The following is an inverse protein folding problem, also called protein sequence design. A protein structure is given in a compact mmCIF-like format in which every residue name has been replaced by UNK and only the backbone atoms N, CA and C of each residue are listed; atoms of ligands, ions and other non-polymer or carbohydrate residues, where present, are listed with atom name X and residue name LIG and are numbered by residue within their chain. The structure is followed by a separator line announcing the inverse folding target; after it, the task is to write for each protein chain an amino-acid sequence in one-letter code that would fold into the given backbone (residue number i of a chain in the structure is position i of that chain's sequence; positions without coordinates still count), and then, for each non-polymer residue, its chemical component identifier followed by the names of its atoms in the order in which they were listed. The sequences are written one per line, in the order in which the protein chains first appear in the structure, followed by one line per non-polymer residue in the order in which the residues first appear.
data_IF_328857335026
#
_entry.id   IF_328857335026
#
_cell.length_a   1.000
_cell.length_b   1.000
_cell.length_c   1.000
_cell.angle_alpha   90.00
_cell.angle_beta   90.00
_cell.angle_gamma   90.00
#
_symmetry.space_group_name_H-M   'P 1'
#
loop_
_entity.id
_entity.type
_entity.pdbx_description
1 polymer ?
#
# COMPACT_ATOMS: atom_id res chain seq x y z
N UNK A 1 -0.41 27.11 -21.49
CA UNK A 1 0.47 27.77 -19.93
C UNK A 1 0.90 25.83 -19.99
N UNK A 2 0.29 25.11 -20.65
CA UNK A 2 0.54 23.26 -19.78
C UNK A 2 2.19 22.99 -20.26
N UNK A 3 3.31 23.75 -20.83
CA UNK A 3 3.90 23.27 -21.18
C UNK A 3 5.23 23.04 -19.91
N UNK A 4 4.73 24.16 -18.57
CA UNK A 4 5.98 24.06 -17.38
C UNK A 4 5.40 22.56 -16.52
N UNK A 5 4.19 22.46 -17.01
CA UNK A 5 3.89 21.20 -15.66
C UNK A 5 4.25 20.09 -16.10
N UNK A 6 3.97 19.50 -17.66
CA UNK A 6 4.26 18.31 -17.77
C UNK A 6 6.32 17.78 -17.69
N UNK A 7 6.93 19.46 -18.07
CA UNK A 7 8.49 19.15 -17.71
C UNK A 7 8.79 18.94 -16.09
N UNK A 8 7.74 19.24 -15.28
CA UNK A 8 7.68 19.29 -14.02
C UNK A 8 7.25 17.90 -13.32
N UNK A 9 6.47 17.26 -13.83
CA UNK A 9 6.23 15.81 -13.56
C UNK A 9 7.23 14.80 -13.93
N UNK A 10 7.85 14.89 -15.73
CA UNK A 10 8.56 14.14 -16.35
C UNK A 10 10.30 14.04 -15.27
N UNK A 11 10.46 15.80 -14.62
CA UNK A 11 11.53 15.73 -13.59
C UNK A 11 11.42 14.76 -12.27
N UNK A 12 10.46 14.90 -11.90
CA UNK A 12 10.39 14.01 -10.61
C UNK A 12 10.26 12.83 -10.81
N UNK A 13 9.27 12.33 -11.69
CA UNK A 13 9.62 10.47 -12.41
C UNK A 13 11.08 10.45 -12.07
N UNK A 14 11.54 11.13 -12.90
CA UNK A 14 13.07 11.00 -13.22
C UNK A 14 14.43 10.79 -12.01
N UNK A 15 13.82 11.57 -11.00
CA UNK A 15 14.54 11.84 -9.53
C UNK A 15 14.04 10.40 -8.90
N UNK A 16 12.68 9.97 -8.74
CA UNK A 16 12.05 8.96 -8.22
C UNK A 16 12.86 7.89 -8.34
N UNK A 17 13.31 7.55 -9.68
CA UNK A 17 14.08 6.53 -10.68
C UNK A 17 15.24 6.19 -10.15
N UNK A 18 16.40 7.35 -10.16
CA UNK A 18 17.94 8.11 -9.80
C UNK A 18 18.07 7.66 -8.35
N UNK A 19 17.19 8.05 -7.39
CA UNK A 19 17.09 8.03 -6.10
C UNK A 19 17.68 7.48 -4.84
N UNK A 20 18.61 7.55 -4.84
CA UNK A 20 19.75 6.71 -3.97
C UNK A 20 19.48 6.15 -2.70
N UNK A 21 18.62 7.16 -2.14
CA UNK A 21 18.28 6.93 -0.77
C UNK A 21 16.94 7.46 -0.43
N UNK A 22 16.21 6.75 1.03
CA UNK A 22 14.71 7.26 1.38
C UNK A 22 14.31 8.78 1.31
N UNK A 23 15.51 9.71 1.71
CA UNK A 23 14.87 10.66 2.04
C UNK A 23 14.95 11.55 0.25
N UNK A 24 15.61 11.33 -0.26
CA UNK A 24 15.61 11.41 -1.61
C UNK A 24 14.64 11.42 -2.49
N UNK A 25 14.09 9.74 -2.41
CA UNK A 25 12.71 9.00 -2.94
C UNK A 25 11.54 10.33 -2.06
N UNK A 26 11.76 10.35 -0.70
CA UNK A 26 10.18 11.28 -0.15
C UNK A 26 10.24 12.49 -0.52
N UNK A 27 11.14 13.28 -1.14
CA UNK A 27 11.45 14.75 -1.74
C UNK A 27 11.13 14.00 -3.08
N UNK A 28 11.37 13.27 -4.06
CA UNK A 28 11.00 13.47 -5.12
C UNK A 28 9.52 12.94 -5.43
N UNK A 29 8.82 11.57 -4.58
CA UNK A 29 7.45 11.82 -4.19
C UNK A 29 6.12 13.06 -3.88
N UNK A 30 6.76 13.52 -3.49
CA UNK A 30 6.30 14.62 -2.55
C UNK A 30 6.40 16.45 -4.03
N UNK A 31 7.56 16.36 -4.17
CA UNK A 31 7.72 17.07 -5.63
C UNK A 31 6.72 16.80 -6.90
N UNK A 32 6.49 15.20 -7.38
CA UNK A 32 5.88 14.47 -8.41
C UNK A 32 4.47 14.99 -7.69
N UNK A 33 3.67 14.79 -6.43
CA UNK A 33 2.70 15.38 -5.92
C UNK A 33 2.36 16.64 -6.30
N UNK A 34 3.08 17.45 -6.40
CA UNK A 34 2.72 19.05 -6.60
C UNK A 34 2.93 19.49 -7.78
N UNK A 35 3.57 18.87 -8.32
CA UNK A 35 3.73 18.80 -10.33
C UNK A 35 2.51 18.82 -10.25
N UNK A 36 1.63 17.01 -10.53
CA UNK A 36 0.36 16.46 -10.65
C UNK A 36 -0.88 17.49 -10.45
N UNK A 37 -1.10 18.09 -9.49
CA UNK A 37 -1.89 18.82 -9.09
C UNK A 37 -2.25 19.72 -10.25
N UNK A 38 -1.10 20.19 -11.46
CA UNK A 38 -1.32 21.27 -12.36
C UNK A 38 -1.14 20.69 -13.96
N UNK A 39 -0.82 19.45 -13.69
CA UNK A 39 -0.71 18.21 -14.67
C UNK A 39 -2.01 18.03 -15.57
N UNK A 40 -2.05 18.23 -17.00
CA UNK A 40 -3.25 17.23 -17.52
C UNK A 40 -3.37 15.89 -17.06
N UNK A 41 -4.61 15.14 -17.53
CA UNK A 41 -4.88 14.25 -16.87
C UNK A 41 -3.84 13.08 -17.91
N UNK A 42 -3.53 13.19 -18.90
CA UNK A 42 -2.24 12.68 -19.47
C UNK A 42 -0.71 12.29 -19.06
N UNK A 43 -0.55 13.28 -18.44
CA UNK A 43 0.67 13.50 -18.23
C UNK A 43 0.56 13.23 -16.99
N UNK A 44 -0.80 13.04 -15.50
CA UNK A 44 -0.77 12.30 -14.68
C UNK A 44 -0.51 10.73 -15.16
N UNK A 45 -1.11 10.45 -15.71
CA UNK A 45 -1.56 8.89 -16.53
C UNK A 45 0.22 8.23 -16.95
N UNK A 46 0.99 9.05 -17.58
CA UNK A 46 2.54 8.86 -18.01
C UNK A 46 3.11 8.76 -16.98
N UNK A 47 3.16 9.61 -15.76
CA UNK A 47 3.37 9.18 -14.55
C UNK A 47 3.45 8.11 -13.70
N UNK A 48 1.83 7.83 -13.61
CA UNK A 48 1.77 7.03 -13.15
C UNK A 48 1.94 5.60 -13.67
N UNK A 49 2.06 5.16 -14.77
CA UNK A 49 2.99 3.92 -15.33
C UNK A 49 4.57 4.09 -14.92
N UNK A 50 4.83 5.04 -14.72
CA UNK A 50 6.55 5.10 -14.52
C UNK A 50 6.47 4.56 -12.67
N UNK A 51 5.50 4.98 -11.85
CA UNK A 51 5.21 4.89 -10.62
C UNK A 51 4.97 3.65 -10.54
N UNK A 52 3.91 2.97 -11.16
CA UNK A 52 3.59 1.69 -11.15
C UNK A 52 4.41 0.58 -11.56
N UNK A 53 5.96 1.29 -12.21
CA UNK A 53 6.75 0.02 -12.46
C UNK A 53 7.89 0.68 -11.07
N UNK A 54 8.34 0.54 -10.68
CA UNK A 54 8.76 1.41 -9.56
C UNK A 54 8.16 0.80 -8.61
N UNK A 55 6.90 0.74 -8.06
CA UNK A 55 6.05 0.28 -6.64
C UNK A 55 6.40 -1.35 -6.69
N UNK A 56 6.50 -2.15 -7.79
CA UNK A 56 7.19 -3.20 -8.02
C UNK A 56 8.53 -3.58 -7.50
N UNK A 57 9.32 -2.90 -7.17
CA UNK A 57 10.47 -3.40 -6.76
C UNK A 57 10.85 -2.92 -5.12
N UNK A 58 9.71 -2.16 -4.60
CA UNK A 58 9.81 -1.55 -3.12
C UNK A 58 9.25 -2.76 -2.20
N UNK A 59 10.04 -2.26 -0.95
CA UNK A 59 9.29 -3.28 -0.02
C UNK A 59 8.12 -3.10 0.59
N UNK A 60 7.13 -4.41 1.31
CA UNK A 60 6.47 -3.63 1.23
C UNK A 60 5.83 -2.55 2.49
N UNK A 61 6.49 -1.82 3.38
CA UNK A 61 6.54 -0.62 4.10
C UNK A 61 6.65 0.70 3.01
N UNK A 62 8.10 0.39 2.15
CA UNK A 62 8.18 1.91 1.57
C UNK A 62 7.19 1.58 0.22
N UNK A 63 6.60 0.37 -0.62
CA UNK A 63 5.65 0.66 -1.04
C UNK A 63 4.24 0.81 -0.81
N UNK A 64 4.13 0.64 0.33
CA UNK A 64 2.44 0.62 1.02
C UNK A 64 2.69 2.23 0.98
N UNK A 65 3.41 3.13 1.26
CA UNK A 65 3.28 4.47 1.83
C UNK A 65 3.52 4.92 0.13
N UNK A 66 4.28 4.86 -0.40
CA UNK A 66 3.81 5.17 -2.27
C UNK A 66 2.95 4.89 -2.60
N UNK A 67 2.19 3.87 -2.62
CA UNK A 67 0.72 3.58 -3.50
C UNK A 67 0.16 4.53 -2.82
N UNK A 68 0.19 5.33 -1.54
CA UNK A 68 -1.15 6.17 -1.56
C UNK A 68 -0.53 7.71 -2.91
N UNK A 69 0.62 7.49 -2.98
CA UNK A 69 0.52 9.07 -4.06
C UNK A 69 0.18 8.23 -5.12
N UNK A 70 0.76 6.79 -5.77
CA UNK A 70 -0.14 6.52 -7.00
C UNK A 70 -1.52 6.74 -6.99
N UNK A 71 -2.03 6.08 -5.82
CA UNK A 71 -3.89 6.32 -5.78
C UNK A 71 -4.24 7.36 -5.67
N UNK A 72 -3.56 8.55 -5.80
CA UNK A 72 -3.76 9.93 -4.84
C UNK A 72 -3.59 10.61 -6.73
N UNK A 73 -2.62 10.32 -7.82
CA UNK A 73 -2.79 10.37 -8.96
C UNK A 73 -3.92 9.93 -9.89
N UNK A 74 -4.19 9.12 -9.75
CA UNK A 74 -5.62 8.17 -9.99
C UNK A 74 -6.80 9.07 -9.94
N UNK A 75 -7.12 9.87 -8.34
CA UNK A 75 -7.85 10.88 -7.81
C UNK A 75 -7.99 12.10 -8.77
N UNK A 76 -6.36 12.64 -9.63
CA UNK A 76 -6.20 13.60 -9.97
C UNK A 76 -6.37 13.11 -11.81
N UNK A 77 -7.19 12.10 -11.80
CA UNK A 77 -7.70 11.66 -13.47
C UNK A 77 -6.70 10.59 -13.98
N UNK A 78 -5.88 10.31 -13.49
CA UNK A 78 -4.83 9.29 -14.19
C UNK A 78 -5.87 7.77 -14.53
N UNK A 79 -5.16 7.30 -15.67
CA UNK A 79 -6.02 6.03 -15.89
C UNK A 79 -5.29 5.43 -14.59
N UNK A 80 -6.15 4.24 -13.90
CA UNK A 80 -5.92 3.25 -13.01
C UNK A 80 -5.18 2.01 -13.60
N UNK A 81 -5.92 1.98 -14.40
CA UNK A 81 -5.12 0.24 -15.53
C UNK A 81 -3.65 -0.12 -14.78
N UNK A 82 -2.59 1.07 -14.94
CA UNK A 82 -1.35 0.55 -14.94
C UNK A 82 -1.26 0.30 -13.56
N UNK A 83 -1.49 0.71 -12.18
CA UNK A 83 -1.66 0.40 -10.79
C UNK A 83 -2.21 -0.85 -10.33
N UNK A 84 -3.04 -1.31 -11.09
CA UNK A 84 -4.19 -2.40 -10.59
C UNK A 84 -3.38 -3.41 -10.27
N UNK A 85 -2.40 -4.14 -10.68
CA UNK A 85 -1.76 -5.23 -10.75
C UNK A 85 -0.27 -4.90 -9.16
N UNK A 86 0.19 -3.89 -9.41
CA UNK A 86 1.49 -3.50 -8.59
C UNK A 86 0.63 -3.11 -7.32
N UNK A 87 -0.24 -2.52 -7.34
CA UNK A 87 -1.60 -2.64 -5.74
C UNK A 87 -2.04 -3.69 -5.88
N UNK A 88 -2.68 -4.40 -6.07
CA UNK A 88 -2.81 -6.09 -5.82
C UNK A 88 -1.56 -6.77 -5.30
N UNK A 89 -1.13 -6.77 -6.10
CA UNK A 89 0.29 -7.58 -5.22
C UNK A 89 0.75 -7.42 -4.03
N UNK A 90 0.89 -6.06 -4.06
CA UNK A 90 1.69 -5.32 -2.62
C UNK A 90 0.77 -5.58 -1.54
N UNK A 91 -0.56 -5.38 -1.68
CA UNK A 91 -1.90 -5.69 -0.92
C UNK A 91 -1.90 -7.17 -0.40
N UNK A 92 -1.84 -8.17 -1.00
CA UNK A 92 -1.67 -9.47 -0.86
C UNK A 92 -0.38 -9.90 -0.33
N UNK A 93 0.66 -9.64 -0.29
CA UNK A 93 2.30 -9.37 0.18
C UNK A 93 1.89 -8.91 1.38
N UNK A 94 1.09 -7.53 1.80
CA UNK A 94 0.64 -7.35 3.17
C UNK A 94 0.24 -8.09 4.09
N UNK A 95 -1.22 -8.67 3.02
CA UNK A 95 -2.16 -9.75 4.00
C UNK A 95 -1.55 -10.17 4.29
N UNK A 96 -0.50 -11.34 3.91
CA UNK A 96 0.18 -12.83 4.01
C UNK A 96 0.87 -12.03 5.58
N UNK A 97 1.74 -11.45 5.76
CA UNK A 97 2.71 -10.79 6.58
C UNK A 97 2.16 -10.31 7.71
N UNK A 98 0.88 -9.41 7.56
CA UNK A 98 0.29 -9.09 9.01
C UNK A 98 -0.79 -10.19 9.30
N UNK A 99 -1.15 -11.23 8.62
CA UNK A 99 -1.43 -12.49 9.03
C UNK A 99 -0.46 -13.08 10.16
N UNK A 100 0.60 -13.02 9.12
CA UNK A 100 1.56 -13.58 10.51
C UNK A 100 2.00 -13.22 11.51
N UNK A 101 1.63 -12.05 11.56
CA UNK A 101 1.92 -10.77 12.45
C UNK A 101 0.98 -11.30 13.80
N UNK A 102 -0.34 -11.38 13.40
CA UNK A 102 -1.19 -11.51 14.23
C UNK A 102 -1.22 -12.67 14.62
N UNK A 103 -1.14 -13.57 14.22
CA UNK A 103 -1.17 -15.35 14.38
C UNK A 103 0.11 -15.56 15.66
N UNK A 104 1.43 -14.84 15.35
CA UNK A 104 2.58 -14.91 16.53
C UNK A 104 2.46 -14.11 17.72
N UNK A 105 1.59 -13.14 16.97
CA UNK A 105 1.46 -12.14 18.54
C UNK A 105 0.77 -12.50 19.75
N UNK A 106 -0.15 -13.35 19.38
CA UNK A 106 -0.55 -14.18 20.21
C UNK A 106 0.07 -14.86 21.54
N UNK A 107 0.82 -15.67 20.76
CA UNK A 107 2.29 -16.36 21.35
C UNK A 107 3.59 -15.21 22.25
N UNK A 108 3.62 -14.50 21.46
CA UNK A 108 5.12 -13.80 21.61
C UNK A 108 4.76 -12.49 23.05
N UNK A 109 2.97 -11.90 23.07
CA UNK A 109 2.65 -10.55 23.93
C UNK A 109 2.08 -11.37 25.38
N UNK A 110 1.79 -12.88 25.23
CA UNK A 110 0.88 -12.99 26.35
C UNK A 110 -0.43 -13.09 26.45
N UNK A 111 -1.05 -12.91 25.21
CA UNK A 111 -2.47 -12.04 25.13
C UNK A 111 -2.49 -10.62 25.07
N UNK A 112 -1.48 -10.37 25.15
CA UNK A 112 -1.73 -8.66 24.89
C UNK A 112 -2.44 -8.22 23.48
N UNK A 113 -3.60 -7.27 23.30
CA UNK A 113 -4.00 -6.91 22.17
C UNK A 113 -3.30 -6.36 21.18
N UNK A 114 -3.46 -6.61 19.83
CA UNK A 114 -2.65 -6.26 18.61
C UNK A 114 -2.72 -4.93 19.07
N UNK A 115 -1.07 -4.44 18.32
CA UNK A 115 -0.69 -3.01 18.24
C UNK A 115 -1.76 -2.56 17.21
N UNK A 116 -1.91 -1.44 17.44
CA UNK A 116 -2.68 -0.36 16.04
C UNK A 116 -1.88 -0.38 14.97
N UNK A 117 -2.36 -1.39 13.84
CA UNK A 117 -1.54 -0.90 12.46
C UNK A 117 -1.49 0.23 12.08
N UNK A 118 -1.77 1.65 12.61
CA UNK A 118 -1.41 2.88 12.53
C UNK A 118 -0.67 3.45 13.44
N UNK A 119 0.11 2.92 14.10
CA UNK A 119 1.04 3.53 15.16
C UNK A 119 2.22 3.71 14.60
N UNK A 120 2.68 4.55 15.33
CA UNK A 120 4.30 4.92 15.05
C UNK A 120 5.40 4.08 14.80
N UNK A 121 6.64 4.43 14.09
CA UNK A 121 8.08 3.58 13.73
C UNK A 121 8.09 2.60 14.99
N UNK A 122 8.67 3.46 15.84
CA UNK A 122 8.95 2.56 17.37
C UNK A 122 8.08 1.71 17.53
N UNK A 123 6.86 1.20 17.84
CA UNK A 123 5.86 0.35 17.32
C UNK A 123 6.12 -0.34 16.52
N UNK A 124 6.96 -0.56 15.62
CA UNK A 124 7.30 -1.77 14.59
C UNK A 124 8.86 -2.42 15.29
N UNK A 125 9.73 -1.50 15.51
CA UNK A 125 10.96 -2.14 15.86
C UNK A 125 10.48 -2.96 17.35
N UNK A 126 9.52 -2.36 18.05
CA UNK A 126 9.11 -3.26 19.67
C UNK A 126 8.49 -4.39 19.03
N UNK A 127 7.85 -4.42 17.87
CA UNK A 127 7.10 -5.73 17.90
C UNK A 127 7.90 -6.88 17.09
N UNK A 128 8.70 -6.21 15.93
CA UNK A 128 10.20 -7.13 16.24
C UNK A 128 10.88 -7.74 16.81
N UNK A 129 11.31 -7.12 17.74
CA UNK A 129 12.33 -7.56 19.33
C UNK A 129 11.23 -8.77 19.89
N UNK A 130 9.64 -8.48 19.92
CA UNK A 130 9.01 -9.28 20.56
C UNK A 130 8.81 -10.81 19.72
N UNK A 131 8.96 -10.23 18.48
CA UNK A 131 8.38 -11.24 17.54
C UNK A 131 9.83 -12.48 17.30
N UNK A 132 11.49 -12.11 17.64
CA UNK A 132 12.19 -12.43 16.72
C UNK A 132 12.48 -14.11 17.55
N UNK A 133 12.29 -13.76 18.52
CA UNK A 133 12.43 -15.54 19.49
C UNK A 133 11.96 -16.69 19.18
N UNK A 134 10.86 -16.04 18.02
CA UNK A 134 9.74 -17.20 17.71
C UNK A 134 9.84 -17.54 16.28
N UNK A 135 10.14 -16.29 15.39
CA UNK A 135 10.27 -16.84 14.51
C UNK A 135 11.37 -16.13 13.53
N UNK A 136 12.56 -15.68 14.68
CA UNK A 136 13.81 -14.86 14.02
C UNK A 136 13.65 -13.98 13.21
N UNK A 137 14.36 -13.05 13.52
CA UNK A 137 14.39 -11.27 13.34
C UNK A 137 14.19 -11.00 12.26
N UNK A 138 14.39 -11.29 10.48
CA UNK A 138 14.25 -11.59 9.11
C UNK A 138 12.93 -11.83 8.99
N UNK A 139 12.08 -12.71 9.73
CA UNK A 139 10.78 -13.16 9.60
C UNK A 139 10.15 -12.46 10.35
N UNK A 140 10.48 -12.37 11.73
CA UNK A 140 9.73 -11.21 12.34
C UNK A 140 9.61 -9.22 11.90
N UNK A 141 10.35 -9.02 11.55
CA UNK A 141 10.52 -7.79 10.38
C UNK A 141 9.68 -7.86 9.82
N UNK A 142 9.83 -9.02 8.65
CA UNK A 142 8.58 -8.89 7.51
C UNK A 142 7.23 -9.11 7.97
N UNK A 143 6.88 -9.85 8.99
CA UNK A 143 5.59 -10.13 9.84
C UNK A 143 4.84 -8.14 10.43
N UNK A 144 5.84 -7.87 10.73
CA UNK A 144 5.68 -6.52 11.44
C UNK A 144 4.97 -5.48 10.62
N UNK A 145 6.21 -5.63 9.30
CA UNK A 145 6.23 -4.61 8.13
C UNK A 145 4.82 -4.67 7.61
N UNK A 146 4.48 -5.58 7.49
CA UNK A 146 3.18 -6.34 6.77
C UNK A 146 2.03 -5.85 7.98
N UNK A 147 1.91 -5.82 8.71
CA UNK A 147 1.26 -5.48 9.65
C UNK A 147 0.93 -3.74 9.85
N UNK A 148 2.26 -3.13 9.57
CA UNK A 148 1.69 -1.41 10.20
C UNK A 148 2.46 -1.14 8.48
N UNK A 149 1.76 -1.65 7.43
CA UNK A 149 1.40 -1.38 6.29
C UNK A 149 0.26 -1.94 5.95
N UNK A 150 -0.50 -2.28 5.89
CA UNK A 150 -1.42 -3.17 5.41
C UNK A 150 -2.76 -2.15 5.09
N UNK A 151 -2.80 -0.99 6.07
CA UNK A 151 -3.86 0.24 5.60
C UNK A 151 -3.17 1.22 4.71
N UNK A 152 -1.73 1.18 4.53
CA UNK A 152 -1.09 1.62 3.19
C UNK A 152 -1.39 1.34 1.93
N UNK A 153 -1.72 0.34 1.76
CA UNK A 153 -2.04 -1.03 0.64
C UNK A 153 -3.21 -0.60 0.81
N UNK A 154 -4.21 -0.52 1.66
CA UNK A 154 -5.79 -0.70 1.32
C UNK A 154 -6.73 0.25 1.10
N UNK A 155 -5.75 1.19 1.38
CA UNK A 155 -6.63 2.82 0.39
C UNK A 155 -6.46 2.64 -0.81
N UNK A 156 -5.69 2.68 -1.30
CA UNK A 156 -5.17 2.71 -2.92
C UNK A 156 -5.90 1.59 -3.97
N UNK A 157 -5.98 0.33 -2.85
CA UNK A 157 -6.48 -0.85 -3.48
C UNK A 157 -8.43 -0.54 -3.53
N UNK A 158 -9.02 0.33 -2.37
CA UNK A 158 -10.23 0.72 -2.27
C UNK A 158 -10.77 1.92 -3.38
N UNK A 159 -10.09 2.29 -3.47
CA UNK A 159 -9.72 3.31 -5.24
C UNK A 159 -10.13 3.04 -6.07
N UNK A 160 -9.02 1.73 -6.85
CA UNK A 160 -9.13 0.80 -7.73
C UNK A 160 -9.82 0.00 -7.76
N UNK A 161 -10.47 -0.55 -6.68
CA UNK A 161 -11.19 -1.56 -6.92
C UNK A 161 -13.01 -0.63 -7.45
N UNK A 162 -13.05 0.72 -7.02
CA UNK A 162 -14.20 1.48 -7.74
C UNK A 162 -13.86 1.60 -8.96
N UNK A 163 -12.19 2.80 -9.04
CA UNK A 163 -11.75 2.59 -10.75
C UNK A 163 -11.99 1.87 -11.76
N UNK A 164 -11.59 0.56 -11.04
CA UNK A 164 -11.33 -0.30 -12.21
C UNK A 164 -11.46 -1.98 -11.66
N UNK A 165 -12.81 -1.76 -11.26
CA UNK A 165 -13.35 -3.16 -10.80
C UNK A 165 -13.18 -4.09 -11.69
N UNK A 166 -13.11 -4.27 -13.12
CA UNK A 166 -13.25 -5.40 -14.24
C UNK A 166 -11.87 -6.16 -14.40
N UNK A 167 -10.85 -4.91 -13.47
CA UNK A 167 -9.27 -5.57 -14.19
C UNK A 167 -8.96 -6.11 -12.82
N UNK A 168 -9.01 -5.26 -11.58
CA UNK A 168 -9.35 -5.99 -9.80
C UNK A 168 -9.86 -7.52 -10.43
N UNK A 169 -11.10 -7.42 -10.51
CA UNK A 169 -11.61 -8.75 -10.52
C UNK A 169 -10.78 -9.99 -11.30
N UNK A 170 -10.08 -9.10 -12.47
CA UNK A 170 -9.66 -10.55 -13.26
C UNK A 170 -8.07 -10.65 -12.34
N UNK A 171 -7.88 -10.25 -11.26
CA UNK A 171 -6.21 -10.80 -10.91
C UNK A 171 -6.04 -12.00 -9.75
N UNK A 172 -5.21 -12.94 -10.61
CA UNK A 172 -5.01 -14.12 -10.45
C UNK A 172 -4.69 -14.36 -8.65
N UNK A 173 -4.05 -13.11 -8.45
CA UNK A 173 -4.38 -13.36 -6.43
C UNK A 173 -5.60 -12.94 -5.77
N UNK A 174 -6.90 -12.65 -6.65
CA UNK A 174 -8.07 -12.09 -5.90
C UNK A 174 -8.63 -12.99 -4.88
N UNK A 175 -8.47 -14.43 -4.83
CA UNK A 175 -9.48 -15.69 -4.00
C UNK A 175 -8.59 -15.31 -2.82
N UNK A 176 -7.12 -15.16 -2.79
CA UNK A 176 -6.07 -15.47 -1.63
C UNK A 176 -6.42 -13.48 -1.22
N UNK A 177 -6.65 -12.62 -1.74
CA UNK A 177 -6.57 -11.24 -0.98
C UNK A 177 -8.17 -11.10 -0.33
N UNK A 178 -9.56 -11.58 -1.07
CA UNK A 178 -10.79 -12.21 -0.11
C UNK A 178 -10.30 -12.41 1.36
N UNK A 179 -10.07 -13.95 0.73
CA UNK A 179 -9.60 -15.02 2.36
C UNK A 179 -8.61 -14.10 3.38
N UNK A 180 -7.68 -13.25 3.11
CA UNK A 180 -6.76 -12.72 4.26
C UNK A 180 -7.25 -11.39 4.76
N UNK A 181 -8.43 -10.17 3.82
CA UNK A 181 -9.28 -9.21 3.84
C UNK A 181 -9.87 -9.83 4.95
N UNK A 182 -11.45 -10.74 5.05
CA UNK A 182 -11.85 -11.31 5.41
C UNK A 182 -11.72 -11.88 7.08
N UNK A 183 -10.27 -12.38 6.99
CA UNK A 183 -9.44 -13.07 8.16
C UNK A 183 -9.36 -11.83 8.74
N UNK A 184 -8.95 -10.64 8.45
CA UNK A 184 -8.10 -9.35 9.56
C UNK A 184 -9.17 -7.99 9.81
N UNK A 185 -10.34 -7.82 8.80
CA UNK A 185 -11.35 -7.21 9.14
C UNK A 185 -11.70 -6.79 10.05
N UNK A 186 -11.51 -7.86 11.37
CA UNK A 186 -12.27 -7.59 12.73
C UNK A 186 -11.14 -6.75 13.20
N UNK A 187 -9.65 -6.72 12.97
CA UNK A 187 -8.57 -6.30 13.70
C UNK A 187 -7.88 -5.08 13.04
N UNK A 188 -8.36 -5.30 11.76
CA UNK A 188 -7.86 -3.44 11.24
C UNK A 188 -9.31 -3.17 9.80
N UNK A 189 -9.69 -2.12 10.90
CA UNK A 189 -10.97 -1.38 10.77
C UNK A 189 -11.19 -1.14 8.84
N UNK A 190 -9.43 -0.30 8.47
CA UNK A 190 -9.65 0.19 7.11
C UNK A 190 -10.04 -0.60 6.30
N UNK A 191 -10.00 -2.41 6.77
CA UNK A 191 -9.87 -3.09 5.68
C UNK A 191 -11.48 -3.10 5.20
N UNK A 192 -12.39 -2.81 6.03
CA UNK A 192 -13.70 -2.73 5.88
C UNK A 192 -14.17 -2.28 4.51
N UNK A 193 -13.94 -1.16 3.75
CA UNK A 193 -13.98 -0.93 2.30
C UNK A 193 -13.90 -1.57 1.77
N UNK A 194 -12.48 -2.06 1.29
CA UNK A 194 -11.77 -3.23 0.30
C UNK A 194 -12.68 -4.73 0.87
N UNK A 195 -13.10 -5.21 1.55
CA UNK A 195 -13.82 -6.48 2.56
C UNK A 195 -15.32 -6.20 1.35
N UNK A 196 -16.17 -5.06 1.80
CA UNK A 196 -17.38 -4.86 1.01
C UNK A 196 -17.13 -4.52 -0.38
N UNK A 197 -15.93 -3.96 -0.89
CA UNK A 197 -16.03 -4.18 -2.79
C UNK A 197 -15.94 -4.90 -3.01
N UNK A 198 -15.33 -6.18 -2.48
CA UNK A 198 -14.80 -7.61 -2.74
C UNK A 198 -15.80 -8.67 -2.83
N UNK A 199 -16.88 -8.02 -2.26
CA UNK A 199 -18.07 -8.71 -2.46
C UNK A 199 -18.32 -9.44 -1.08
N UNK A 200 -17.70 -9.40 0.22
CA UNK A 200 -17.87 -9.53 1.61
C UNK A 200 -19.19 -8.72 2.15
N UNK A 201 -20.13 -9.28 3.20
CA UNK A 201 -21.43 -8.91 3.94
C UNK A 201 -20.40 -7.34 4.71
N UNK A 202 -21.35 -6.19 4.06
CA UNK A 202 -20.90 -5.06 5.01
C UNK A 202 -21.16 -5.15 6.32
N UNK A 203 -19.87 -4.97 7.44
CA UNK A 203 -19.59 -4.80 8.79
C UNK A 203 -20.63 -3.37 8.60
N UNK A 204 -21.81 -4.04 9.84
CA UNK A 204 -22.58 -3.14 10.22
C UNK A 204 -21.60 -2.21 11.22
N UNK A 205 -21.00 -0.80 11.13
CA UNK A 205 -20.71 -0.10 11.91
C UNK A 205 -20.90 -0.34 13.50
N UNK A 206 -20.26 -0.56 13.98
CA UNK A 206 -20.90 -1.02 15.75
C UNK A 206 -19.85 0.45 16.40
#
# INVERSE_FOLDING_TARGET
MFFGARHRVDKYCDQLEAAADPAAFEQAAMGLWTAAQKASPHDVTAALERCAWLLSGLSVGAGGRFSILCGSLVELGAHPDPLVVPVADGLLRSLEQAWRFRDAWHWASGGQKLPDPEAADDHLQGAVMRLAPLMGGEAAYRAAEGWFSVTNWARPAGTLLREAPERWLRHPGRPAIVAHVAALVGDVPDLDDVHRLLGGPGGARR
#
